data_IF_426317369908
#
_entry.id   IF_426317369908
#
_cell.length_a   1.000
_cell.length_b   1.000
_cell.length_c   1.000
_cell.angle_alpha   90.00
_cell.angle_beta   90.00
_cell.angle_gamma   90.00
#
_symmetry.space_group_name_H-M   'P 1'
#
loop_
_entity.id
_entity.type
_entity.pdbx_description
1 polymer ?
#
# COMPACT_ATOMS: atom_id res chain seq x y z
N UNK A 1 26.36 1.45 -5.75
CA UNK A 1 26.11 1.34 -7.21
C UNK A 1 24.97 -0.17 -7.32
N UNK A 2 25.74 -1.35 -6.78
CA UNK A 2 25.37 -2.45 -6.87
C UNK A 2 24.19 -2.91 -5.57
N UNK A 3 23.80 -2.11 -4.98
CA UNK A 3 22.64 -2.02 -4.03
C UNK A 3 21.48 -1.42 -4.65
N UNK A 4 22.01 -0.26 -5.31
CA UNK A 4 20.77 0.53 -6.13
C UNK A 4 20.28 -0.51 -7.28
N UNK A 5 20.96 -1.17 -8.05
CA UNK A 5 20.70 -2.39 -8.72
C UNK A 5 19.46 -3.72 -8.34
N UNK A 6 19.99 -3.58 -7.31
CA UNK A 6 19.35 -5.03 -6.22
C UNK A 6 17.77 -4.61 -6.05
N UNK A 7 17.97 -3.29 -5.29
CA UNK A 7 16.22 -2.43 -5.32
C UNK A 7 15.50 -2.60 -6.57
N UNK A 8 16.23 -2.01 -7.40
CA UNK A 8 15.38 -1.94 -8.99
C UNK A 8 14.85 -3.36 -9.18
N UNK A 9 15.75 -4.05 -8.87
CA UNK A 9 15.34 -5.66 -9.44
C UNK A 9 14.24 -6.29 -8.66
N UNK A 10 14.18 -6.33 -7.40
CA UNK A 10 13.46 -6.40 -6.47
C UNK A 10 11.95 -5.44 -6.88
N UNK A 11 12.04 -4.47 -7.01
CA UNK A 11 10.65 -3.74 -7.33
C UNK A 11 10.35 -4.04 -9.15
N UNK A 12 11.00 -4.58 -9.69
CA UNK A 12 11.04 -5.16 -11.06
C UNK A 12 10.25 -6.38 -11.11
N UNK A 13 11.13 -7.44 -10.02
CA UNK A 13 10.73 -8.81 -9.72
C UNK A 13 8.89 -8.51 -8.84
N UNK A 14 8.59 -7.75 -8.41
CA UNK A 14 7.23 -7.74 -7.81
C UNK A 14 6.20 -6.75 -8.56
N UNK A 15 6.85 -6.09 -9.68
CA UNK A 15 6.35 -5.62 -10.78
C UNK A 15 5.31 -6.81 -11.68
N UNK A 16 6.54 -7.43 -12.27
CA UNK A 16 6.58 -8.91 -13.04
C UNK A 16 5.35 -9.78 -12.22
N UNK A 17 5.67 -10.09 -11.21
CA UNK A 17 4.58 -10.90 -10.34
C UNK A 17 3.00 -10.26 -10.14
N UNK A 18 3.31 -8.80 -9.59
CA UNK A 18 1.60 -8.80 -9.66
C UNK A 18 0.93 -8.27 -11.01
N UNK A 19 1.61 -7.93 -12.05
CA UNK A 19 1.06 -7.99 -13.82
C UNK A 19 1.16 -9.61 -13.82
N UNK A 20 2.09 -10.52 -13.57
CA UNK A 20 1.56 -12.13 -13.96
C UNK A 20 0.16 -12.59 -12.73
N UNK A 21 0.37 -12.18 -11.62
CA UNK A 21 -0.98 -12.59 -10.62
C UNK A 21 -2.26 -12.58 -10.84
N UNK A 22 -2.87 -11.90 -12.43
CA UNK A 22 -3.68 -11.40 -12.84
C UNK A 22 -3.75 -10.84 -13.93
N UNK A 23 -4.88 -10.46 -14.91
CA UNK A 23 -5.16 -10.30 -16.07
C UNK A 23 -5.95 -8.65 -15.29
N UNK A 24 -5.68 -8.35 -13.80
CA UNK A 24 -6.34 -7.51 -12.74
C UNK A 24 -5.95 -5.96 -12.95
N UNK A 25 -7.18 -5.29 -12.64
CA UNK A 25 -7.28 -3.64 -12.65
C UNK A 25 -5.56 -3.30 -12.95
N UNK A 26 -5.08 -2.48 -13.72
CA UNK A 26 -3.96 -1.74 -13.51
C UNK A 26 -3.47 -0.33 -12.43
N UNK A 27 -4.51 -0.02 -11.74
CA UNK A 27 -5.17 1.12 -11.11
C UNK A 27 -4.52 0.13 -9.71
N UNK A 28 -5.11 -0.86 -9.34
CA UNK A 28 -4.47 -2.01 -8.18
C UNK A 28 -3.29 -1.76 -8.00
N UNK A 29 -2.65 -2.98 -9.03
CA UNK A 29 -1.11 -2.75 -9.41
C UNK A 29 -0.52 -1.62 -9.02
N UNK A 30 -0.53 -0.59 -9.76
CA UNK A 30 0.18 1.10 -9.52
C UNK A 30 0.10 1.16 -7.97
N UNK A 31 -1.35 0.84 -7.44
CA UNK A 31 -0.83 1.20 -6.20
C UNK A 31 -0.51 0.93 -5.25
N UNK A 32 -0.57 -0.61 -5.27
CA UNK A 32 0.48 -1.90 -4.66
C UNK A 32 1.89 -1.52 -4.35
N UNK A 33 2.34 -1.23 -5.87
CA UNK A 33 3.68 -0.88 -6.24
C UNK A 33 3.81 0.76 -5.14
N UNK A 34 3.15 1.51 -5.31
CA UNK A 34 3.27 2.93 -4.61
C UNK A 34 3.70 2.50 -2.95
N UNK A 35 2.80 1.91 -2.65
CA UNK A 35 2.72 1.41 -0.89
C UNK A 35 4.15 0.82 -0.92
N UNK A 36 4.76 -0.15 -1.59
CA UNK A 36 5.58 -0.41 -1.63
C UNK A 36 7.30 0.25 -1.67
N UNK A 37 6.90 0.80 -2.87
CA UNK A 37 8.29 1.78 -2.70
C UNK A 37 8.22 2.80 -1.33
N UNK A 38 6.82 3.06 -1.58
CA UNK A 38 6.93 4.27 -0.09
C UNK A 38 7.33 3.08 1.45
N UNK A 39 6.90 2.24 1.76
CA UNK A 39 7.71 0.99 2.50
C UNK A 39 8.56 1.45 2.91
N UNK A 40 9.47 1.13 1.57
CA UNK A 40 10.90 0.85 1.47
C UNK A 40 11.68 1.74 1.64
N UNK A 41 11.21 3.41 1.05
CA UNK A 41 11.49 4.66 1.02
C UNK A 41 11.53 4.62 3.23
N UNK A 42 10.56 4.42 3.71
CA UNK A 42 10.54 4.77 5.06
C UNK A 42 11.35 4.05 5.69
N UNK A 43 11.67 2.35 5.57
CA UNK A 43 12.59 1.27 5.90
C UNK A 43 14.14 1.90 5.85
N UNK A 44 14.41 2.63 4.44
CA UNK A 44 15.64 3.03 4.44
C UNK A 44 15.89 4.56 5.34
N UNK A 45 14.77 5.54 5.26
CA UNK A 45 15.10 6.34 6.10
C UNK A 45 15.29 5.79 7.39
N UNK A 46 15.20 5.06 7.87
CA UNK A 46 15.23 4.28 9.31
C UNK A 46 16.42 3.71 9.62
N UNK A 47 17.14 3.43 8.61
CA UNK A 47 18.30 2.55 8.17
C UNK A 47 19.15 3.52 8.34
N UNK A 48 19.03 4.76 7.81
CA UNK A 48 20.10 6.08 7.28
C UNK A 48 19.91 6.81 8.29
N UNK A 49 19.27 7.07 9.44
CA UNK A 49 18.78 8.24 10.15
C UNK A 49 18.34 9.30 9.54
N UNK A 50 17.85 9.46 8.43
CA UNK A 50 17.91 10.67 8.35
C UNK A 50 16.44 11.07 8.64
N UNK A 51 16.60 12.25 9.29
CA UNK A 51 15.18 12.50 10.30
C UNK A 51 13.97 13.49 8.98
N UNK A 52 14.66 13.74 8.37
CA UNK A 52 14.01 14.74 6.88
C UNK A 52 13.52 13.96 5.64
N UNK A 53 12.31 14.10 5.70
CA UNK A 53 11.24 13.60 4.36
C UNK A 53 11.53 14.49 3.10
N UNK A 54 12.28 13.63 2.29
CA UNK A 54 12.42 14.39 0.74
C UNK A 54 10.79 14.34 0.36
N UNK A 55 10.71 15.43 -0.60
CA UNK A 55 9.38 15.53 -1.06
C UNK A 55 8.38 14.24 -2.34
N UNK A 56 9.98 13.63 -2.82
CA UNK A 56 9.52 12.14 -3.01
C UNK A 56 8.57 11.22 -1.82
N UNK A 57 8.95 11.42 -0.63
CA UNK A 57 8.61 10.69 0.50
C UNK A 57 7.30 11.25 0.48
N UNK A 58 7.50 12.46 0.36
CA UNK A 58 5.58 12.86 1.15
C UNK A 58 4.37 12.67 -0.36
N UNK A 59 5.41 12.59 -1.34
CA UNK A 59 4.14 12.44 -2.17
C UNK A 59 3.75 10.89 -2.74
N UNK A 60 5.04 10.31 -2.28
CA UNK A 60 4.26 9.17 -2.26
C UNK A 60 3.26 8.35 -0.90
N UNK A 61 3.58 8.93 0.15
CA UNK A 61 2.96 8.91 1.15
C UNK A 61 1.25 9.60 1.32
N UNK A 62 1.34 10.70 0.24
CA UNK A 62 -0.15 10.82 0.28
C UNK A 62 -0.83 10.23 -0.82
N UNK A 63 -0.02 9.96 -2.15
CA UNK A 63 -0.60 8.57 -2.76
C UNK A 63 -1.18 7.31 -2.15
N UNK A 64 0.03 6.82 -1.19
CA UNK A 64 -0.71 5.82 -0.89
C UNK A 64 -1.72 5.79 0.32
N UNK A 65 -1.63 7.32 0.65
CA UNK A 65 -2.92 7.45 1.71
C UNK A 65 -4.68 7.13 0.88
N UNK A 66 -4.46 8.16 -0.28
CA UNK A 66 -4.81 8.07 -1.58
C UNK A 66 -5.50 6.33 -1.72
N UNK A 67 -4.71 5.94 -2.09
CA UNK A 67 -4.73 4.45 -2.22
C UNK A 67 -5.43 3.56 -0.88
N UNK A 68 -5.40 3.71 0.20
CA UNK A 68 -5.58 3.20 1.52
C UNK A 68 -7.30 3.44 1.53
N UNK A 69 -7.62 4.71 0.91
CA UNK A 69 -8.71 5.53 1.43
C UNK A 69 -9.58 4.61 -0.14
N UNK A 70 -9.25 4.82 -1.15
CA UNK A 70 -10.13 3.79 -2.58
C UNK A 70 -10.07 2.29 -2.38
N UNK A 71 -8.97 1.52 -1.85
CA UNK A 71 -9.40 0.01 -1.12
C UNK A 71 -10.01 0.08 0.04
N UNK A 72 -9.97 1.13 1.07
CA UNK A 72 -11.22 0.88 2.14
C UNK A 72 -12.28 1.25 1.20
N UNK A 73 -13.03 2.03 0.68
CA UNK A 73 -14.30 2.67 0.28
C UNK A 73 -14.55 1.18 -0.91
N UNK A 74 -13.82 0.96 -1.37
CA UNK A 74 -14.08 0.08 -2.14
C UNK A 74 -14.71 -1.32 -1.55
N UNK A 75 -13.68 -1.74 -0.70
CA UNK A 75 -14.02 -3.03 0.85
C UNK A 75 -15.73 -2.69 0.95
N UNK A 76 -16.30 -1.51 1.43
CA UNK A 76 -17.52 -1.20 2.46
C UNK A 76 -18.36 -1.17 1.24
N UNK A 77 -18.16 -0.63 0.11
CA UNK A 77 -19.06 -0.88 -0.94
C UNK A 77 -18.97 -2.44 -1.13
N UNK A 78 -18.24 -3.49 -1.19
CA UNK A 78 -18.53 -4.56 -1.49
C UNK A 78 -19.23 -5.34 -0.11
N UNK A 79 -19.14 -4.54 1.23
CA UNK A 79 -19.86 -5.38 2.25
C UNK A 79 -21.18 -4.69 2.06
N UNK A 80 -21.70 -3.55 1.76
CA UNK A 80 -22.95 -3.25 1.68
C UNK A 80 -23.43 -3.65 0.74
N UNK A 81 -23.25 -4.50 -0.52
CA UNK A 81 -23.70 -5.77 -1.47
C UNK A 81 -23.97 -6.39 -1.13
N UNK A 82 -22.58 -7.24 -0.53
CA UNK A 82 -22.96 -8.70 0.23
C UNK A 82 -23.72 -8.79 0.30
N UNK A 83 -24.07 -7.92 1.90
CA UNK A 83 -25.70 -7.47 2.99
C UNK A 83 -26.51 -7.41 1.50
N UNK A 84 -27.06 -6.77 0.75
CA UNK A 84 -28.06 -6.09 0.13
C UNK A 84 -28.37 -7.14 -0.67
N UNK A 85 -27.64 -7.64 -1.31
CA UNK A 85 -27.87 -9.32 -1.96
C UNK A 85 -28.18 -10.87 -1.32
N UNK A 86 -27.68 -10.87 -0.10
CA UNK A 86 -27.40 -11.81 0.69
C UNK A 86 -26.67 -13.00 -0.45
N UNK A 87 -25.35 -12.47 -0.83
CA UNK A 87 -24.23 -13.12 -1.47
C UNK A 87 -23.42 -13.10 -0.54
N UNK A 88 -22.71 -14.14 -0.04
CA UNK A 88 -21.73 -14.59 0.87
C UNK A 88 -20.47 -15.65 0.38
N UNK A 89 -20.22 -15.54 -0.39
CA UNK A 89 -19.14 -16.60 -1.00
C UNK A 89 -18.04 -16.30 -0.03
N UNK A 90 -17.14 -17.29 0.39
CA UNK A 90 -16.03 -17.32 0.95
C UNK A 90 -14.95 -16.03 0.66
N UNK A 91 -14.73 -15.98 -0.64
CA UNK A 91 -13.89 -15.24 -1.40
C UNK A 91 -13.91 -13.99 -0.84
N UNK A 92 -15.06 -14.05 -1.35
CA UNK A 92 -15.52 -11.94 -0.89
C UNK A 92 -15.44 -11.75 0.47
N UNK A 93 -15.88 -12.55 1.32
CA UNK A 93 -15.60 -12.19 2.58
C UNK A 93 -14.12 -12.08 3.11
N UNK A 94 -13.25 -13.16 2.54
CA UNK A 94 -11.88 -12.61 2.69
C UNK A 94 -11.08 -11.61 1.66
N UNK A 95 -11.79 -11.16 0.62
CA UNK A 95 -11.69 -10.10 -0.33
C UNK A 95 -11.67 -8.69 0.95
N UNK A 96 -12.97 -8.48 1.51
CA UNK A 96 -13.48 -7.74 2.00
C UNK A 96 -12.45 -7.15 3.61
N UNK A 97 -12.62 -8.40 4.48
CA UNK A 97 -11.61 -8.18 5.47
C UNK A 97 -10.21 -8.21 5.48
N UNK A 98 -9.71 -9.09 4.17
CA UNK A 98 -8.28 -8.37 3.76
C UNK A 98 -8.11 -6.90 3.38
N UNK A 99 -8.93 -6.42 2.37
CA UNK A 99 -8.75 -4.97 1.97
C UNK A 99 -8.83 -4.17 3.61
N UNK A 100 -10.15 -4.11 4.06
CA UNK A 100 -10.09 -3.57 5.13
C UNK A 100 -9.33 -3.69 6.26
N UNK A 101 -8.36 -4.46 6.46
CA UNK A 101 -7.46 -4.61 7.52
C UNK A 101 -6.19 -3.72 6.54
N UNK A 102 -5.87 -4.00 5.46
CA UNK A 102 -4.79 -3.20 4.23
C UNK A 102 -4.93 -2.14 4.46
N UNK A 103 -5.85 -1.39 3.98
CA UNK A 103 -6.57 -0.46 4.60
C UNK A 103 -5.87 0.25 5.86
N UNK A 104 -5.88 -0.23 6.56
CA UNK A 104 -6.02 -0.05 8.11
C UNK A 104 -4.66 -0.09 8.52
N UNK A 105 -3.74 -0.91 7.81
CA UNK A 105 -2.29 -1.13 8.10
C UNK A 105 -1.87 0.27 7.35
N UNK A 106 -2.09 0.66 6.23
CA UNK A 106 -1.05 1.52 5.24
C UNK A 106 -1.46 2.82 6.39
N UNK A 107 -3.27 3.07 7.14
CA UNK A 107 -3.24 4.54 7.79
C UNK A 107 -2.19 4.40 8.96
N UNK A 108 -2.20 3.32 10.24
CA UNK A 108 -1.40 3.38 11.00
C UNK A 108 -0.08 3.46 10.40
N UNK A 109 0.62 3.04 9.55
CA UNK A 109 2.15 3.10 9.12
C UNK A 109 1.80 4.87 8.66
N UNK A 110 1.09 4.92 7.79
CA UNK A 110 1.83 6.74 7.80
C UNK A 110 1.44 7.43 9.18
N UNK A 111 0.51 7.69 10.10
CA UNK A 111 0.92 7.98 11.26
C UNK A 111 1.88 7.90 12.65
N UNK A 112 2.39 6.08 12.41
CA UNK A 112 3.61 6.21 12.84
C UNK A 112 4.92 6.70 12.22
N UNK A 113 4.97 6.66 11.23
CA UNK A 113 6.00 7.64 10.57
C UNK A 113 6.04 8.78 10.87
N UNK A 114 4.42 9.50 10.71
CA UNK A 114 4.81 11.27 11.29
C UNK A 114 4.67 11.60 12.69
N UNK A 115 4.50 10.39 13.28
CA UNK A 115 4.77 10.24 14.92
C UNK A 115 6.26 11.18 15.50
N UNK A 116 6.40 9.70 14.61
CA UNK A 116 8.25 9.98 14.73
C UNK A 116 9.15 10.75 14.25
N UNK A 117 8.53 11.87 13.25
CA UNK A 117 9.34 13.27 13.13
C UNK A 117 8.94 13.98 14.06
N UNK A 118 7.42 14.37 14.59
CA UNK A 118 7.00 15.20 15.67
C UNK A 118 8.19 15.17 17.11
N UNK A 119 8.68 13.48 17.51
CA UNK A 119 8.88 13.67 18.77
C UNK A 119 10.24 13.69 18.62
N UNK A 120 11.05 13.88 17.58
CA UNK A 120 12.86 13.70 17.41
C UNK A 120 13.48 14.74 16.52
#
# INVERSE_FOLDING_TARGET
MLRTLSYLNLIFAVLYFLTYLLNGNRWVVFGLLIVIVFNWMVLRNIETEQNRWSFLQWLAGLVTLLYASYTGYSAVLLLIDTIGYHYYPTETILLIVSGLLFSFTIFLQLLASLYKKTYK
#
